data_IF_121379699740
#
_entry.id   IF_121379699740
#
_cell.length_a   1.000
_cell.length_b   1.000
_cell.length_c   1.000
_cell.angle_alpha   90.00
_cell.angle_beta   90.00
_cell.angle_gamma   90.00
#
_symmetry.space_group_name_H-M   'P 1'
#
loop_
_entity.id
_entity.type
_entity.pdbx_description
1 polymer ?
#
# COMPACT_ATOMS: atom_id res chain seq x y z
N UNK A 1 -2.53 -8.13 16.89
CA UNK A 1 -1.02 -7.33 17.46
C UNK A 1 -1.05 -5.88 16.63
N UNK A 2 -1.07 -4.94 17.19
CA UNK A 2 -0.30 -3.57 16.68
C UNK A 2 0.79 -3.66 16.18
N UNK A 3 0.94 -3.01 14.85
CA UNK A 3 2.03 -3.33 14.29
C UNK A 3 2.54 -4.65 13.05
N UNK A 4 1.63 -4.85 12.93
CA UNK A 4 1.55 -6.13 11.92
C UNK A 4 0.50 -6.03 11.06
N UNK A 5 0.62 -6.17 9.52
CA UNK A 5 -0.10 -6.15 8.40
C UNK A 5 -0.23 -7.49 8.00
N UNK A 6 -1.47 -7.57 6.97
CA UNK A 6 -1.73 -8.87 6.30
C UNK A 6 -1.55 -8.63 4.72
N UNK A 7 -0.56 -9.28 4.05
CA UNK A 7 -0.46 -8.76 3.15
C UNK A 7 -0.52 -10.05 1.86
N UNK A 8 -1.62 -9.79 0.80
CA UNK A 8 -2.30 -10.94 -0.02
C UNK A 8 -1.29 -11.05 -1.26
N UNK A 9 -0.75 -11.84 -2.04
CA UNK A 9 -0.77 -12.22 -3.39
C UNK A 9 -1.24 -12.97 -3.99
N UNK A 10 -1.92 -11.84 -5.29
CA UNK A 10 -2.69 -13.05 -6.34
C UNK A 10 -2.02 -12.78 -7.63
N UNK A 11 -2.20 -13.79 -8.26
CA UNK A 11 -2.19 -14.06 -9.81
C UNK A 11 -3.07 -12.79 -10.38
N UNK A 12 -3.40 -13.07 -11.95
CA UNK A 12 -3.98 -12.17 -12.67
C UNK A 12 -5.33 -12.75 -12.61
N UNK A 13 -5.44 -13.98 -12.18
CA UNK A 13 -7.25 -13.52 -12.16
C UNK A 13 -7.52 -13.95 -10.96
N UNK A 14 -6.79 -12.81 -9.85
CA UNK A 14 -7.18 -12.69 -8.69
C UNK A 14 -7.93 -13.80 -7.50
N UNK A 15 -6.97 -14.83 -7.72
CA UNK A 15 -6.86 -15.94 -6.92
C UNK A 15 -4.97 -15.74 -5.73
N UNK A 16 -5.80 -15.61 -5.03
CA UNK A 16 -4.56 -16.04 -3.72
C UNK A 16 -3.71 -16.69 -3.81
N UNK A 17 -1.99 -16.63 -4.05
CA UNK A 17 -1.04 -17.62 -4.42
C UNK A 17 -0.84 -17.72 -2.93
N UNK A 18 -0.77 -16.60 -2.11
CA UNK A 18 -0.01 -16.78 -0.52
C UNK A 18 -0.63 -15.85 0.09
N UNK A 19 -0.13 -15.57 1.10
CA UNK A 19 -0.10 -14.11 2.14
C UNK A 19 0.61 -14.34 3.17
N UNK A 20 1.14 -13.29 3.72
CA UNK A 20 2.56 -12.92 4.57
C UNK A 20 1.90 -12.31 5.84
N UNK A 21 2.24 -12.48 6.87
CA UNK A 21 1.81 -11.40 7.73
C UNK A 21 3.26 -10.34 7.76
N UNK A 22 3.26 -9.43 7.58
CA UNK A 22 4.47 -8.54 7.80
C UNK A 22 4.28 -7.39 9.13
N UNK A 23 5.66 -7.08 9.48
CA UNK A 23 6.15 -6.19 10.86
C UNK A 23 6.11 -4.94 9.73
N UNK A 24 5.58 -3.93 10.58
CA UNK A 24 5.72 -2.21 10.36
C UNK A 24 7.27 -2.03 10.17
N UNK A 25 7.49 -1.33 9.26
CA UNK A 25 8.47 -0.32 8.99
C UNK A 25 9.58 -0.09 10.63
N UNK A 26 10.56 -0.09 11.16
CA UNK A 26 10.50 0.88 11.94
C UNK A 26 10.32 2.75 11.55
N UNK A 27 10.56 2.57 10.66
CA UNK A 27 11.03 4.15 9.85
C UNK A 27 9.61 4.45 9.14
N UNK A 28 8.23 3.12 9.58
CA UNK A 28 6.98 3.81 8.68
C UNK A 28 6.24 2.76 9.65
N UNK A 29 5.52 3.41 10.67
CA UNK A 29 5.15 2.66 11.93
C UNK A 29 3.48 2.70 11.48
N UNK A 30 3.51 3.11 9.91
CA UNK A 30 2.25 2.91 9.90
C UNK A 30 1.46 1.50 8.83
N UNK A 31 2.91 0.90 8.53
CA UNK A 31 2.09 -0.17 7.43
C UNK A 31 4.04 -1.22 7.44
N UNK A 32 4.08 -1.80 6.75
CA UNK A 32 5.14 -2.65 6.00
C UNK A 32 5.80 -1.59 5.09
N UNK A 33 6.91 -2.45 4.99
CA UNK A 33 8.37 -1.44 3.95
C UNK A 33 7.69 -1.82 2.72
N UNK A 34 7.76 -0.71 1.99
CA UNK A 34 6.96 -1.28 0.36
C UNK A 34 8.42 -1.80 -0.18
N UNK A 35 9.43 -1.62 0.26
CA UNK A 35 10.23 -2.56 -0.49
C UNK A 35 10.38 -3.98 -0.53
N UNK A 36 9.98 -4.72 1.15
CA UNK A 36 10.07 -5.94 1.44
C UNK A 36 8.38 -6.68 0.90
N UNK A 37 7.39 -5.88 0.58
CA UNK A 37 6.56 -5.91 -0.10
C UNK A 37 6.51 -6.49 -1.37
N UNK A 38 7.19 -5.90 -2.38
CA UNK A 38 7.49 -5.44 -3.45
C UNK A 38 8.58 -7.10 -3.99
N UNK A 39 9.49 -6.71 -2.73
CA UNK A 39 10.76 -7.96 -3.16
C UNK A 39 9.82 -9.42 -2.78
N UNK A 40 9.32 -9.29 -2.30
CA UNK A 40 8.30 -10.74 -1.88
C UNK A 40 7.16 -10.80 -2.73
N UNK A 41 6.51 -10.11 -3.33
CA UNK A 41 5.72 -10.13 -4.60
C UNK A 41 6.35 -10.46 -5.64
N UNK A 42 7.62 -10.26 -6.10
CA UNK A 42 8.62 -10.68 -7.00
C UNK A 42 8.75 -12.18 -6.75
N UNK A 43 9.39 -12.47 -5.80
CA UNK A 43 9.58 -13.92 -5.35
C UNK A 43 8.77 -14.89 -5.62
N UNK A 44 7.12 -14.45 -5.82
CA UNK A 44 6.15 -15.27 -5.85
C UNK A 44 5.19 -15.38 -7.16
N UNK A 45 6.07 -14.24 -7.80
CA UNK A 45 5.44 -14.24 -9.54
C UNK A 45 3.76 -13.52 -9.18
N UNK A 46 3.56 -12.46 -7.86
CA UNK A 46 2.52 -12.13 -7.70
C UNK A 46 2.34 -10.80 -8.84
N UNK A 47 1.00 -10.93 -9.68
CA UNK A 47 0.76 -9.63 -10.38
C UNK A 47 -0.14 -8.72 -9.84
N UNK A 48 -0.95 -9.08 -8.44
CA UNK A 48 -1.73 -8.25 -7.19
C UNK A 48 -1.62 -8.14 -6.17
N UNK A 49 -1.70 -7.01 -5.27
CA UNK A 49 -1.47 -7.12 -4.28
C UNK A 49 -2.73 -6.74 -3.06
N UNK A 50 -3.18 -6.93 -2.08
CA UNK A 50 -4.24 -6.28 -0.95
C UNK A 50 -3.49 -6.51 0.04
N UNK A 51 -3.74 -5.45 0.48
CA UNK A 51 -3.06 -5.19 2.41
C UNK A 51 -3.92 -4.84 2.77
N UNK A 52 -4.03 -5.41 4.16
CA UNK A 52 -4.34 -5.52 5.17
C UNK A 52 -3.83 -5.00 7.15
N UNK A 53 -4.10 -4.06 7.29
CA UNK A 53 -3.33 -3.38 8.22
C UNK A 53 -4.76 -3.06 9.06
N UNK A 54 -3.88 -3.31 10.57
CA UNK A 54 -4.63 -3.25 11.97
C UNK A 54 -3.99 -1.57 12.40
N UNK A 55 -5.28 -1.14 12.92
CA UNK A 55 -5.48 0.46 13.64
C UNK A 55 -4.88 0.02 14.94
N UNK A 56 -3.77 0.92 15.41
CA UNK A 56 -3.15 0.47 16.22
C UNK A 56 -3.81 0.82 17.78
N UNK A 57 -4.57 1.66 17.51
CA UNK A 57 -5.67 2.30 18.83
C UNK A 57 -6.55 1.15 18.68
N UNK A 58 -7.27 0.28 18.40
CA UNK A 58 -8.12 -0.93 18.17
C UNK A 58 -9.60 -0.34 18.91
N UNK A 59 -10.03 1.12 18.21
CA UNK A 59 -11.39 1.33 19.33
C UNK A 59 -12.59 0.89 18.80
N UNK A 60 -13.35 1.12 19.62
CA UNK A 60 -14.74 0.28 18.88
C UNK A 60 -15.46 1.44 17.90
N UNK A 61 -16.17 1.48 17.46
CA UNK A 61 -17.21 2.41 16.59
C UNK A 61 -16.45 2.66 14.70
N UNK A 62 -17.00 3.71 14.45
CA UNK A 62 -16.69 4.43 13.19
C UNK A 62 -15.11 4.80 13.15
N UNK A 63 -14.37 4.78 12.62
CA UNK A 63 -13.00 6.01 12.87
C UNK A 63 -12.33 6.14 11.11
N UNK A 64 -12.23 7.29 11.34
CA UNK A 64 -11.34 7.63 9.91
C UNK A 64 -9.85 7.55 10.12
N UNK A 65 -9.39 6.85 8.76
CA UNK A 65 -7.73 6.38 9.14
C UNK A 65 -6.90 7.76 9.05
N UNK A 66 -5.89 7.79 9.42
CA UNK A 66 -5.05 8.69 9.29
C UNK A 66 -4.62 8.78 8.07
N UNK A 67 -4.22 10.15 7.80
CA UNK A 67 -3.15 10.52 6.29
C UNK A 67 -2.22 9.90 6.09
N UNK A 68 -1.78 9.41 7.19
CA UNK A 68 -0.68 8.08 7.21
C UNK A 68 -0.50 7.48 6.10
N UNK A 69 -1.94 6.36 6.48
CA UNK A 69 -2.19 5.44 5.76
C UNK A 69 -2.92 5.93 4.56
N UNK A 70 -3.25 6.83 4.29
CA UNK A 70 -3.96 6.99 3.26
C UNK A 70 -2.39 7.71 1.95
N UNK A 71 -1.60 8.42 2.32
CA UNK A 71 0.17 8.47 1.87
C UNK A 71 0.78 6.99 1.66
N UNK A 72 0.41 6.19 2.70
CA UNK A 72 1.41 4.72 2.38
C UNK A 72 0.40 4.26 1.02
N UNK A 73 -0.42 3.90 1.79
CA UNK A 73 -1.53 3.30 0.38
C UNK A 73 -1.35 4.12 -0.93
N UNK A 74 -1.24 5.43 -1.34
CA UNK A 74 -0.43 5.94 -2.66
C UNK A 74 0.65 5.52 -2.46
N UNK A 75 1.79 5.32 -1.64
CA UNK A 75 2.81 4.73 -2.71
C UNK A 75 2.79 3.88 -3.01
N UNK A 76 2.47 2.71 -2.38
CA UNK A 76 2.36 1.22 -2.77
C UNK A 76 1.50 1.13 -4.17
N UNK A 77 0.55 2.25 -4.36
CA UNK A 77 -0.14 2.14 -5.51
C UNK A 77 0.68 2.14 -6.35
N UNK A 78 1.63 3.93 -6.23
CA UNK A 78 2.41 4.39 -7.49
C UNK A 78 3.23 3.24 -7.60
N UNK A 79 4.26 2.65 -7.00
CA UNK A 79 5.50 1.79 -6.88
C UNK A 79 4.55 0.31 -7.79
N UNK A 80 3.41 0.31 -7.40
CA UNK A 80 2.68 -0.83 -8.74
C UNK A 80 2.36 -0.40 -9.64
N UNK A 81 2.08 0.53 -10.01
CA UNK A 81 2.02 0.89 -11.65
C UNK A 81 3.30 1.38 -11.98
N UNK A 82 4.30 1.85 -11.58
CA UNK A 82 5.77 1.60 -12.04
C UNK A 82 6.28 0.06 -11.97
N UNK A 83 6.20 -1.28 -11.66
CA UNK A 83 6.26 -2.41 -11.19
C UNK A 83 5.45 -3.27 -11.83
N UNK A 84 4.47 -2.95 -12.41
CA UNK A 84 3.12 -3.96 -12.94
C UNK A 84 2.93 -5.11 -12.28
N UNK A 85 2.53 -4.18 -10.42
CA UNK A 85 2.38 -4.90 -9.33
C UNK A 85 0.93 -4.48 -9.02
N UNK A 86 -0.79 -4.60 -9.22
CA UNK A 86 -1.26 -3.39 -9.25
C UNK A 86 -1.55 -3.83 -7.88
N UNK A 87 -1.73 -2.83 -7.29
CA UNK A 87 -2.37 -2.63 -5.60
C UNK A 87 -4.03 -2.78 -5.58
N UNK A 88 -4.99 -3.89 -5.29
CA UNK A 88 -6.00 -4.18 -5.95
C UNK A 88 -6.97 -3.31 -4.52
N UNK A 89 -6.81 -3.67 -3.22
CA UNK A 89 -7.26 -3.25 -2.61
C UNK A 89 -6.40 -2.39 -1.16
N UNK A 90 -6.64 -2.13 -0.05
CA UNK A 90 -5.57 -1.70 1.09
C UNK A 90 -6.48 -0.86 1.91
N UNK A 91 -6.53 -2.11 3.26
CA UNK A 91 -7.93 -2.13 4.27
C UNK A 91 -7.13 -1.76 5.62
N UNK A 92 -7.77 -0.65 6.13
CA UNK A 92 -7.61 -0.14 7.84
C UNK A 92 -8.74 -0.94 8.28
N UNK A 93 -8.21 -1.68 9.53
CA UNK A 93 -9.54 -1.97 10.52
C UNK A 93 -9.02 -1.99 11.49
N UNK A 94 -10.18 -1.70 11.85
CA UNK A 94 -10.22 -2.18 14.04
C UNK A 94 -10.99 -2.89 14.55
N UNK A 95 -11.47 -3.15 15.65
CA UNK A 95 -12.17 -4.48 16.40
C UNK A 95 -13.43 -4.45 15.73
N UNK A 96 -14.20 -3.00 14.65
CA UNK A 96 -15.30 -3.30 14.39
C UNK A 96 -15.70 -2.86 13.33
N UNK A 97 -14.98 -1.99 12.63
CA UNK A 97 -15.01 -1.71 11.21
C UNK A 97 -13.67 -2.27 10.32
N UNK A 98 -14.05 -1.91 9.15
CA UNK A 98 -13.13 -1.97 8.01
C UNK A 98 -13.13 -1.35 6.71
N UNK A 99 -12.26 -0.50 6.46
CA UNK A 99 -12.68 0.74 5.63
C UNK A 99 -11.15 0.79 4.30
N UNK A 100 -12.13 0.58 3.56
CA UNK A 100 -11.35 0.45 2.01
C UNK A 100 -10.97 2.27 1.69
N UNK A 101 -9.51 1.77 1.58
CA UNK A 101 -8.93 3.41 1.02
C UNK A 101 -9.12 3.43 0.09
N UNK A 102 -9.00 2.76 -0.95
CA UNK A 102 -8.84 3.05 -2.52
C UNK A 102 -9.94 3.12 -3.34
N UNK A 103 -11.13 2.80 -2.07
CA UNK A 103 -13.00 2.78 -2.65
C UNK A 103 -12.99 4.09 -1.96
N UNK A 104 -12.92 4.49 -0.64
CA UNK A 104 -12.87 5.49 0.09
C UNK A 104 -12.35 7.10 0.00
N UNK A 105 -11.56 6.41 0.02
CA UNK A 105 -10.21 8.09 0.06
C UNK A 105 -9.57 8.04 -1.58
N UNK A 106 -10.56 7.52 -2.74
CA UNK A 106 -9.76 7.63 -3.90
C UNK A 106 -9.07 9.28 -4.30
N UNK A 107 -9.80 9.94 -4.16
CA UNK A 107 -9.42 11.66 -4.95
C UNK A 107 -7.91 11.63 -3.75
N UNK A 108 -8.15 11.40 -2.24
CA UNK A 108 -6.89 11.95 -1.61
C UNK A 108 -5.67 11.10 -1.95
N UNK A 109 -5.99 9.66 -2.83
CA UNK A 109 -5.25 8.46 -3.20
C UNK A 109 -4.40 9.35 -4.10
N UNK A 110 -5.47 9.69 -5.00
CA UNK A 110 -5.04 10.23 -6.31
C UNK A 110 -3.83 11.55 -6.21
N UNK A 111 -4.81 12.62 -5.09
CA UNK A 111 -3.36 13.59 -5.00
C UNK A 111 -2.48 13.15 -4.49
N UNK A 112 -2.14 12.43 -3.24
CA UNK A 112 -0.91 11.74 -3.12
C UNK A 112 -0.45 11.33 -3.90
N UNK A 113 -0.88 10.33 -4.48
CA UNK A 113 -0.14 9.56 -5.59
C UNK A 113 0.66 10.85 -7.04
N UNK A 114 -0.10 11.46 -7.15
CA UNK A 114 0.80 12.06 -8.10
C UNK A 114 1.32 13.46 -7.50
N UNK A 115 1.35 13.77 -6.10
CA UNK A 115 2.58 14.45 -5.49
C UNK A 115 4.20 13.91 -5.68
N UNK A 116 3.73 12.19 -5.41
CA UNK A 116 4.73 11.79 -5.20
C UNK A 116 5.22 11.47 -6.60
N UNK A 117 4.70 10.88 -7.60
CA UNK A 117 5.13 11.18 -9.08
C UNK A 117 5.56 12.43 -9.29
N UNK A 118 5.33 13.36 -8.89
CA UNK A 118 6.30 15.14 -9.67
C UNK A 118 7.84 15.14 -8.74
N UNK A 119 7.60 14.50 -7.35
CA UNK A 119 8.63 14.73 -6.81
C UNK A 119 9.58 13.56 -7.19
N UNK A 120 9.33 12.41 -7.90
CA UNK A 120 10.24 11.69 -8.67
C UNK A 120 11.10 12.10 -9.86
N UNK A 121 9.84 13.02 -10.90
CA UNK A 121 10.04 13.65 -11.95
C UNK A 121 11.26 15.27 -11.62
N UNK A 122 10.95 15.37 -10.54
CA UNK A 122 11.42 16.21 -10.37
C UNK A 122 13.26 15.79 -10.00
N UNK A 123 13.32 14.62 -8.89
CA UNK A 123 15.13 14.18 -8.39
C UNK A 123 15.58 13.56 -10.05
N UNK A 124 14.56 13.09 -11.22
CA UNK A 124 15.47 13.23 -12.72
C UNK A 124 15.22 14.27 -13.75
N UNK A 125 16.56 14.95 -13.62
CA UNK A 125 16.25 16.28 -14.58
C UNK A 125 16.67 15.32 -16.05
N UNK A 126 15.77 15.86 -17.17
CA UNK A 126 15.65 16.16 -17.86
C UNK A 126 16.92 15.29 -18.93
N UNK A 127 18.01 15.73 -19.35
CA UNK A 127 19.06 15.18 -19.41
C UNK A 127 19.80 14.34 -18.67
N UNK A 128 18.94 13.44 -17.87
CA UNK A 128 19.63 12.23 -17.53
C UNK A 128 18.70 11.80 -18.08
N UNK A 129 17.00 11.85 -18.75
CA UNK A 129 16.46 11.09 -18.84
C UNK A 129 16.50 10.04 -20.51
N UNK A 130 17.44 8.63 -21.25
CA UNK A 130 17.76 8.63 -22.70
C UNK A 130 15.77 8.79 -23.26
N UNK A 131 15.87 9.31 -24.13
CA UNK A 131 14.59 9.32 -25.30
C UNK A 131 14.94 7.82 -25.97
#
# INVERSE_FOLDING_TARGET
MPGESLVLFLDREQQVLTYLHMAYDPFCPIGPSIQNIFRDAFARQASRLVIVTSHPSCRTGPFMPAGDYVQHAAKCSLAGQLLDLRLIDYLVCNTTDTQSLLLDFRDELYRYALHYSQQVASAYPPDLCPN
#
